data_IF_008875009617
#
_entry.id   IF_008875009617
#
_cell.length_a   1.000
_cell.length_b   1.000
_cell.length_c   1.000
_cell.angle_alpha   90.00
_cell.angle_beta   90.00
_cell.angle_gamma   90.00
#
_symmetry.space_group_name_H-M   'P 1'
#
loop_
_entity.id
_entity.type
_entity.pdbx_description
1 polymer ?
#
# COMPACT_ATOMS: atom_id res chain seq x y z
N UNK A 1 -51.01 -1.26 21.60
CA UNK A 1 -51.64 -1.51 20.07
C UNK A 1 -50.58 -0.19 19.52
N UNK A 2 -49.37 -0.51 19.24
CA UNK A 2 -48.24 0.40 18.67
C UNK A 2 -47.36 -0.85 18.18
N UNK A 3 -48.23 -0.60 16.78
CA UNK A 3 -47.39 -1.68 15.51
C UNK A 3 -47.26 -0.72 14.52
N UNK A 4 -46.85 0.54 14.25
CA UNK A 4 -46.28 1.53 13.40
C UNK A 4 -45.07 2.00 13.59
N UNK A 5 -43.91 0.96 13.13
CA UNK A 5 -42.38 1.53 13.24
C UNK A 5 -41.79 0.12 12.32
N UNK A 6 -42.08 -0.67 11.37
CA UNK A 6 -41.68 -1.40 10.87
C UNK A 6 -41.37 -1.94 9.51
N UNK A 7 -42.10 -0.75 8.78
CA UNK A 7 -42.12 -1.06 7.25
C UNK A 7 -41.26 0.18 6.52
N UNK A 8 -41.32 0.90 6.45
CA UNK A 8 -39.98 2.14 6.54
C UNK A 8 -38.90 1.43 6.33
N UNK A 9 -38.55 1.04 8.21
CA UNK A 9 -37.18 1.02 8.42
C UNK A 9 -36.44 -0.62 7.71
N UNK A 10 -37.51 -1.10 7.25
CA UNK A 10 -37.05 -2.40 6.70
C UNK A 10 -37.07 -2.19 4.79
N UNK A 11 -38.33 -1.64 4.60
CA UNK A 11 -37.62 -0.94 3.03
C UNK A 11 -36.18 0.01 2.70
N UNK A 12 -35.72 0.89 3.79
CA UNK A 12 -34.58 1.54 3.79
C UNK A 12 -32.98 0.17 4.17
N UNK A 13 -33.54 -0.46 4.60
CA UNK A 13 -32.47 -1.51 5.49
C UNK A 13 -32.48 -2.52 3.85
N UNK A 14 -33.41 -2.78 2.94
CA UNK A 14 -33.27 -3.93 1.77
C UNK A 14 -32.83 -2.17 0.79
N UNK A 15 -33.22 -1.94 0.30
CA UNK A 15 -32.68 -0.56 -0.40
C UNK A 15 -31.57 -0.84 0.09
N UNK A 16 -30.32 -0.51 1.19
CA UNK A 16 -29.22 -0.25 1.69
C UNK A 16 -28.40 -1.89 1.29
N UNK A 17 -29.30 -2.51 1.58
CA UNK A 17 -28.46 -3.47 1.26
C UNK A 17 -28.55 -4.10 -0.36
N UNK A 18 -29.51 -4.04 -1.23
CA UNK A 18 -29.70 -3.79 -2.57
C UNK A 18 -28.46 -2.90 -2.98
N UNK A 19 -27.95 -1.80 -2.58
CA UNK A 19 -27.31 -0.89 -2.83
C UNK A 19 -25.56 -1.08 -2.50
N UNK A 20 -25.67 -2.26 -1.50
CA UNK A 20 -24.20 -2.96 -1.37
C UNK A 20 -23.57 -3.90 -1.79
N UNK A 21 -24.96 -4.86 -2.49
CA UNK A 21 -25.03 -5.95 -2.96
C UNK A 21 -24.69 -5.74 -4.78
N UNK A 22 -25.10 -4.74 -5.13
CA UNK A 22 -24.82 -4.06 -6.50
C UNK A 22 -23.38 -3.75 -6.73
N UNK A 23 -22.85 -3.55 -5.76
CA UNK A 23 -21.26 -2.28 -6.21
C UNK A 23 -20.25 -3.59 -6.50
N UNK A 24 -19.13 -3.30 -7.73
CA UNK A 24 -18.47 -4.29 -7.31
C UNK A 24 -16.99 -3.84 -6.66
N UNK A 25 -16.43 -5.30 -7.19
CA UNK A 25 -15.37 -5.60 -5.65
C UNK A 25 -14.07 -5.10 -6.17
N UNK A 26 -13.16 -4.45 -5.29
CA UNK A 26 -11.91 -3.77 -5.06
C UNK A 26 -10.89 -4.53 -4.07
N UNK A 27 -10.06 -5.74 -4.81
CA UNK A 27 -9.30 -6.39 -3.98
C UNK A 27 -7.39 -5.75 -3.68
N UNK A 28 -7.45 -5.00 -2.62
CA UNK A 28 -6.43 -4.59 -2.00
C UNK A 28 -5.37 -5.49 -1.83
N UNK A 29 -3.99 -5.25 -1.59
CA UNK A 29 -2.83 -6.30 -0.80
C UNK A 29 -2.51 -5.97 -0.02
N UNK A 30 -2.36 -7.04 0.67
CA UNK A 30 -2.66 -6.94 2.21
C UNK A 30 -3.48 -6.95 2.88
N UNK A 31 -2.94 -6.01 4.26
CA UNK A 31 -4.01 -5.82 5.25
C UNK A 31 -4.45 -4.17 5.44
N UNK A 32 -4.44 -3.31 3.78
CA UNK A 32 -4.67 -2.26 3.59
C UNK A 32 -5.48 -1.44 3.12
N UNK A 33 -6.69 -1.99 3.27
CA UNK A 33 -7.87 -1.80 3.12
C UNK A 33 -8.82 -0.44 3.29
N UNK A 34 -8.51 -0.27 4.67
CA UNK A 34 -8.84 1.36 5.08
C UNK A 34 -8.44 2.19 4.56
N UNK A 35 -6.71 2.63 4.08
CA UNK A 35 -6.48 2.99 3.43
C UNK A 35 -6.86 3.51 2.18
N UNK A 36 -7.44 2.20 0.92
CA UNK A 36 -7.77 2.71 -0.03
C UNK A 36 -9.11 2.62 0.12
N UNK A 37 -9.77 2.55 0.97
CA UNK A 37 -11.73 2.63 1.17
C UNK A 37 -11.56 4.56 1.14
N UNK A 38 -10.59 4.98 1.30
CA UNK A 38 -10.32 6.68 1.50
C UNK A 38 -10.03 7.16 0.19
N UNK A 39 -9.90 6.36 -0.93
CA UNK A 39 -9.18 7.00 -2.08
C UNK A 39 -10.68 7.00 -2.83
N UNK A 40 -10.68 8.36 -3.43
CA UNK A 40 -11.82 8.82 -4.15
C UNK A 40 -12.28 7.94 -4.93
N UNK A 41 -11.49 7.23 -5.78
CA UNK A 41 -11.75 6.54 -7.38
C UNK A 41 -12.26 5.40 -6.85
N UNK A 42 -12.09 4.74 -5.19
CA UNK A 42 -12.84 3.99 -5.32
C UNK A 42 -13.97 3.79 -4.32
N UNK A 43 -14.47 5.01 -4.35
CA UNK A 43 -15.92 5.50 -3.30
C UNK A 43 -16.72 4.26 -3.74
N UNK A 44 -16.83 3.83 -5.48
CA UNK A 44 -18.28 3.07 -6.17
C UNK A 44 -17.37 1.39 -6.02
N UNK A 45 -16.53 1.27 -5.27
CA UNK A 45 -16.09 -0.05 -4.97
C UNK A 45 -16.61 -0.76 -3.72
N UNK A 46 -16.55 -2.16 -3.52
CA UNK A 46 -16.58 -2.67 -2.16
C UNK A 46 -15.14 -2.80 -1.94
N UNK A 47 -14.50 -2.08 -0.69
CA UNK A 47 -12.60 -2.36 -1.35
C UNK A 47 -12.89 -3.90 -0.06
N UNK A 48 -12.00 -4.30 -0.44
CA UNK A 48 -11.25 -5.64 1.17
C UNK A 48 -10.55 -5.87 0.83
N UNK A 49 -9.62 -6.56 1.97
CA UNK A 49 -8.05 -7.10 1.49
C UNK A 49 -8.13 -8.39 0.81
N UNK A 50 -7.47 -8.23 -0.12
CA UNK A 50 -7.09 -9.63 -1.23
C UNK A 50 -6.55 -10.61 -0.72
N UNK A 51 -5.62 -10.35 0.34
CA UNK A 51 -4.46 -11.26 0.64
C UNK A 51 -2.96 -10.99 -0.25
N UNK A 52 -2.43 -12.20 -0.63
CA UNK A 52 -0.95 -11.51 -1.11
C UNK A 52 -1.37 -11.70 -2.77
N UNK A 53 -0.40 -11.00 -3.43
CA UNK A 53 -0.65 -10.48 -5.09
C UNK A 53 -1.49 -11.93 -5.49
N UNK A 54 -0.51 -13.09 -5.73
CA UNK A 54 -0.97 -14.33 -5.91
C UNK A 54 -2.91 -14.51 -5.83
N UNK A 55 -3.42 -14.03 -4.56
CA UNK A 55 -4.43 -14.63 -3.72
C UNK A 55 -5.55 -13.39 -5.19
N UNK A 56 -4.84 -12.19 -5.08
CA UNK A 56 -5.52 -11.32 -5.65
C UNK A 56 -5.37 -11.33 -7.10
N UNK A 57 -4.67 -12.18 -7.92
CA UNK A 57 -4.78 -12.56 -9.11
C UNK A 57 -5.88 -13.69 -9.41
N UNK A 58 -6.06 -14.05 -8.99
CA UNK A 58 -6.64 -15.45 -8.73
C UNK A 58 -8.56 -14.89 -8.16
N UNK A 59 -8.85 -14.19 -7.41
CA UNK A 59 -9.16 -13.96 -7.43
C UNK A 59 -10.23 -12.96 -8.29
N UNK A 60 -9.54 -12.28 -9.62
CA UNK A 60 -9.66 -10.91 -10.36
C UNK A 60 -9.89 -12.04 -11.94
N UNK A 61 -9.07 -12.57 -12.45
CA UNK A 61 -8.74 -13.49 -12.97
C UNK A 61 -10.10 -14.11 -14.12
N UNK A 62 -10.92 -14.10 -13.57
CA UNK A 62 -12.20 -14.78 -13.78
C UNK A 62 -13.54 -14.38 -13.27
N UNK A 63 -13.18 -13.17 -12.77
CA UNK A 63 -14.70 -12.41 -12.99
C UNK A 63 -14.36 -10.97 -13.13
N UNK A 64 -15.17 -10.18 -14.20
CA UNK A 64 -15.58 -8.99 -14.98
C UNK A 64 -15.92 -7.27 -14.08
N UNK A 65 -16.24 -8.03 -12.86
CA UNK A 65 -16.96 -7.38 -11.70
C UNK A 65 -15.80 -7.19 -10.66
N UNK A 66 -15.03 -7.51 -10.55
CA UNK A 66 -13.76 -7.51 -10.10
C UNK A 66 -12.55 -6.47 -10.21
N UNK A 67 -12.13 -5.75 -9.43
CA UNK A 67 -10.87 -5.20 -9.82
C UNK A 67 -9.50 -5.42 -8.81
N UNK A 68 -8.32 -5.55 -8.66
CA UNK A 68 -7.24 -5.64 -7.83
C UNK A 68 -5.74 -4.31 -8.18
N UNK A 69 -6.02 -4.26 -6.87
CA UNK A 69 -5.02 -3.39 -6.69
C UNK A 69 -3.50 -4.14 -5.89
N UNK A 70 -2.74 -4.34 -6.80
CA UNK A 70 -1.35 -4.94 -5.98
C UNK A 70 -0.03 -4.07 -5.93
N UNK A 71 0.67 -4.75 -5.10
CA UNK A 71 2.33 -4.01 -4.89
C UNK A 71 3.12 -4.26 -6.61
N UNK A 72 4.53 -2.92 -6.40
CA UNK A 72 4.92 -3.56 -7.62
C UNK A 72 6.28 -3.90 -6.95
N UNK A 73 6.45 -5.29 -6.36
CA UNK A 73 7.33 -6.26 -5.95
C UNK A 73 7.55 -6.64 -7.33
N UNK A 74 9.13 -7.09 -7.09
CA UNK A 74 10.39 -8.44 -7.98
C UNK A 74 9.55 -8.98 -8.52
N UNK A 75 8.67 -9.73 -8.39
CA UNK A 75 8.14 -11.10 -8.64
C UNK A 75 6.82 -11.15 -10.10
N UNK A 76 6.80 -9.81 -10.10
CA UNK A 76 5.15 -9.33 -11.04
C UNK A 76 5.56 -8.64 -12.51
N UNK A 77 6.86 -8.67 -12.68
CA UNK A 77 7.21 -7.52 -13.87
C UNK A 77 6.92 -8.06 -15.22
N UNK A 78 6.42 -9.30 -15.77
CA UNK A 78 6.38 -9.81 -16.96
C UNK A 78 4.63 -9.92 -17.30
N UNK A 79 4.32 -10.57 -16.17
CA UNK A 79 2.34 -10.49 -16.48
C UNK A 79 1.78 -9.28 -16.87
N UNK A 80 1.22 -8.96 -17.55
CA UNK A 80 -0.52 -8.45 -18.03
C UNK A 80 -1.22 -9.24 -17.36
N UNK A 81 -2.52 -8.67 -15.99
CA UNK A 81 -3.56 -9.40 -15.74
C UNK A 81 -4.66 -8.72 -16.19
N UNK A 82 -5.63 -9.27 -16.45
CA UNK A 82 -6.71 -7.88 -16.67
C UNK A 82 -7.77 -7.97 -15.75
N UNK A 83 -7.80 -6.48 -15.66
CA UNK A 83 -8.29 -6.17 -14.36
C UNK A 83 -7.60 -5.42 -12.93
N UNK A 84 -6.56 -5.75 -13.13
CA UNK A 84 -5.98 -5.34 -12.34
C UNK A 84 -4.18 -4.25 -12.66
N UNK A 85 -4.30 -3.34 -11.53
CA UNK A 85 -3.00 -2.62 -11.60
C UNK A 85 -1.75 -2.45 -10.53
N UNK A 86 -0.77 -1.72 -10.94
CA UNK A 86 0.19 -1.66 -9.87
C UNK A 86 0.28 -0.31 -9.34
N UNK A 87 0.42 -0.72 -7.87
CA UNK A 87 1.27 0.74 -7.66
C UNK A 87 2.48 1.23 -7.52
N UNK A 88 2.74 2.84 -8.24
CA UNK A 88 4.30 2.74 -8.56
C UNK A 88 4.86 3.12 -7.56
N UNK A 89 5.11 1.92 -6.41
CA UNK A 89 5.70 1.66 -5.44
C UNK A 89 6.36 0.27 -5.24
N UNK A 90 6.74 0.28 -4.12
CA UNK A 90 7.07 -1.14 -4.08
C UNK A 90 6.32 -1.82 -2.78
N UNK A 91 5.82 -0.94 -2.06
CA UNK A 91 4.60 -1.40 -1.42
C UNK A 91 3.76 0.03 -1.04
N UNK A 92 2.75 0.06 0.07
CA UNK A 92 2.22 1.16 0.46
C UNK A 92 3.18 1.35 1.62
N UNK A 93 4.17 0.74 2.53
CA UNK A 93 5.26 1.26 3.72
C UNK A 93 5.81 2.45 2.68
N UNK A 94 6.31 2.15 1.06
CA UNK A 94 6.93 2.98 0.53
C UNK A 94 6.46 3.69 0.32
N UNK A 95 5.39 4.15 0.35
CA UNK A 95 4.50 5.42 0.27
C UNK A 95 4.65 6.05 1.31
N UNK A 96 3.98 5.98 2.56
CA UNK A 96 4.46 6.28 3.75
C UNK A 96 5.54 6.81 4.08
N UNK A 97 6.60 6.01 4.15
CA UNK A 97 8.18 6.85 4.27
C UNK A 97 8.20 7.70 3.44
N UNK A 98 7.65 7.77 1.90
CA UNK A 98 8.00 9.13 1.27
C UNK A 98 6.85 10.62 1.60
N UNK A 99 5.43 9.57 2.15
CA UNK A 99 4.72 11.11 2.21
C UNK A 99 4.38 11.34 3.87
N UNK A 100 4.53 10.81 4.55
CA UNK A 100 4.27 11.25 6.39
C UNK A 100 5.94 12.10 6.46
N UNK A 101 5.70 12.70 7.24
CA UNK A 101 6.72 13.58 7.57
C UNK A 101 7.74 13.48 8.88
N UNK A 102 7.27 12.29 9.91
CA UNK A 102 7.57 11.60 10.90
C UNK A 102 8.70 10.74 10.59
N UNK A 103 8.79 10.30 9.09
CA UNK A 103 9.61 9.15 8.89
C UNK A 103 11.28 9.63 8.01
N UNK A 104 11.06 11.19 8.58
CA UNK A 104 12.27 11.88 8.04
C UNK A 104 13.87 11.16 8.75
N UNK A 105 13.78 10.88 10.04
CA UNK A 105 14.62 10.03 10.47
C UNK A 105 15.33 9.05 9.83
N UNK A 106 14.74 8.02 9.10
CA UNK A 106 14.73 6.76 8.02
C UNK A 106 15.01 7.37 7.26
N UNK A 107 14.83 8.38 6.29
CA UNK A 107 15.30 8.63 5.23
C UNK A 107 16.59 9.55 4.75
N UNK A 108 16.86 10.35 6.38
CA UNK A 108 18.22 10.51 6.83
C UNK A 108 19.02 10.00 7.00
N UNK A 109 18.93 8.64 7.37
CA UNK A 109 19.82 7.70 8.12
C UNK A 109 20.07 7.16 6.56
N UNK A 110 19.19 6.65 5.55
CA UNK A 110 19.35 5.97 4.25
C UNK A 110 20.14 7.36 3.13
N UNK A 111 19.87 8.56 3.48
CA UNK A 111 21.02 8.86 2.82
C UNK A 111 22.32 9.46 2.91
N UNK A 112 22.81 8.72 4.21
CA UNK A 112 24.21 8.72 5.06
C UNK A 112 24.77 7.50 4.48
N UNK A 113 24.27 6.60 4.06
CA UNK A 113 24.69 4.93 3.78
C UNK A 113 25.08 5.17 2.77
N UNK A 114 25.94 4.58 1.98
CA UNK A 114 26.55 3.67 0.41
C UNK A 114 25.19 3.13 -0.34
N UNK A 115 24.78 4.11 -1.22
CA UNK A 115 23.33 3.14 -2.12
C UNK A 115 23.99 1.84 -2.66
N UNK A 116 25.08 1.00 -2.63
CA UNK A 116 25.35 0.30 -3.26
C UNK A 116 25.34 -1.04 -2.20
N UNK A 117 25.33 -0.74 -0.76
CA UNK A 117 25.37 -1.34 -0.19
C UNK A 117 23.58 -1.41 0.46
N UNK A 118 22.95 -0.86 0.41
CA UNK A 118 21.80 -0.60 0.85
C UNK A 118 20.47 -1.31 -0.43
N UNK A 119 21.44 -1.17 -1.47
CA UNK A 119 20.62 -1.98 -2.62
C UNK A 119 20.58 -3.72 -2.61
N UNK A 120 21.39 -4.08 -2.28
CA UNK A 120 22.11 -5.54 -1.78
C UNK A 120 21.78 -6.13 -0.76
N UNK A 121 21.23 -5.44 0.44
CA UNK A 121 21.16 -5.97 1.76
C UNK A 121 19.54 -5.76 2.18
N UNK A 122 19.07 -6.27 2.92
CA UNK A 122 18.10 -6.55 3.67
C UNK A 122 18.32 -5.10 4.63
N UNK A 123 17.46 -3.82 4.44
CA UNK A 123 17.38 -3.15 5.54
C UNK A 123 16.45 -2.99 6.46
N UNK A 124 17.19 -3.01 8.01
CA UNK A 124 16.48 -2.75 9.51
C UNK A 124 17.00 -1.48 9.77
N UNK A 125 16.44 -1.24 11.32
CA UNK A 125 16.93 -0.26 11.91
C UNK A 125 16.52 -0.64 13.37
N UNK A 126 17.59 -0.39 14.08
CA UNK A 126 17.95 -0.65 15.56
C UNK A 126 17.50 0.60 16.55
N UNK A 127 17.47 0.32 17.63
CA UNK A 127 17.24 1.51 18.17
C UNK A 127 17.17 0.46 19.71
N UNK A 128 17.82 1.20 21.23
CA UNK A 128 17.59 0.42 22.48
C UNK A 128 16.84 0.38 23.26
N UNK A 129 15.50 0.00 23.42
CA UNK A 129 14.41 0.29 24.17
C UNK A 129 14.92 0.51 25.81
N UNK A 130 15.78 0.29 25.86
CA UNK A 130 16.29 0.11 27.73
C UNK A 130 17.26 1.43 27.96
N UNK A 131 17.47 2.26 27.02
CA UNK A 131 18.14 3.63 26.99
C UNK A 131 17.23 4.71 26.82
N UNK A 132 15.94 4.56 26.57
CA UNK A 132 15.30 5.77 26.29
C UNK A 132 16.04 7.26 26.29
N UNK A 133 16.69 8.41 26.96
CA UNK A 133 17.35 8.93 26.77
C UNK A 133 18.54 8.98 25.73
N UNK A 134 18.97 7.51 25.20
CA UNK A 134 20.25 7.55 24.59
C UNK A 134 20.25 6.92 23.02
N UNK A 135 19.19 6.04 23.04
CA UNK A 135 18.28 5.66 22.12
C UNK A 135 18.90 5.82 20.40
N UNK A 136 19.90 5.53 20.20
CA UNK A 136 20.70 5.93 19.07
C UNK A 136 19.40 5.28 17.78
N UNK A 137 18.77 5.64 16.69
CA UNK A 137 18.33 5.95 15.75
C UNK A 137 19.33 5.08 14.94
N UNK A 138 19.57 3.79 14.15
CA UNK A 138 20.83 3.22 13.61
C UNK A 138 19.67 2.77 11.97
N UNK A 139 20.62 2.81 11.24
CA UNK A 139 20.54 1.75 10.18
C UNK A 139 21.42 0.18 10.60
N UNK A 140 20.55 -0.71 10.09
CA UNK A 140 21.25 -1.68 9.95
C UNK A 140 21.23 -2.72 9.01
N UNK A 141 22.09 -3.10 7.74
CA UNK A 141 22.52 -3.72 7.12
C UNK A 141 21.80 -5.06 7.34
N UNK A 142 21.03 -6.11 6.87
CA UNK A 142 20.52 -7.46 6.72
C UNK A 142 21.48 -8.33 5.93
N UNK A 143 20.55 -9.38 5.95
CA UNK A 143 21.42 -10.34 4.90
C UNK A 143 21.27 -9.92 3.66
N UNK A 144 22.45 -10.00 3.22
CA UNK A 144 22.92 -9.86 1.44
C UNK A 144 21.86 -10.45 0.41
N UNK A 145 21.58 -10.08 -0.92
CA UNK A 145 20.85 -10.70 -1.61
C UNK A 145 21.69 -11.65 -2.69
N UNK A 146 21.02 -13.00 -2.58
CA UNK A 146 22.00 -13.76 -3.27
C UNK A 146 20.91 -14.48 -4.58
N UNK A 147 19.52 -13.89 -4.72
CA UNK A 147 18.79 -14.52 -5.64
C UNK A 147 18.91 -13.51 -6.58
N UNK A 148 19.53 -13.79 -7.98
CA UNK A 148 19.15 -13.02 -9.06
C UNK A 148 19.04 -12.70 -9.64
N UNK A 149 17.00 -12.99 -9.57
CA UNK A 149 16.25 -11.89 -9.83
C UNK A 149 15.45 -11.06 -9.10
N UNK A 150 16.47 -10.70 -7.58
CA UNK A 150 16.71 -9.67 -6.81
C UNK A 150 17.57 -8.77 -7.04
N UNK A 151 18.57 -9.38 -7.39
CA UNK A 151 19.84 -8.40 -7.58
C UNK A 151 19.46 -7.92 -9.27
N UNK A 152 19.23 -8.41 -9.78
CA UNK A 152 18.76 -7.66 -11.09
C UNK A 152 17.68 -6.61 -10.93
N UNK A 153 16.54 -7.27 -10.22
CA UNK A 153 15.67 -6.19 -10.44
C UNK A 153 16.49 -4.59 -9.54
N UNK A 154 16.84 -4.87 -8.42
CA UNK A 154 18.00 -3.57 -7.67
C UNK A 154 18.76 -2.69 -7.76
N UNK A 155 19.39 -3.41 -9.21
CA UNK A 155 20.64 -2.93 -10.34
C UNK A 155 19.56 -2.28 -11.23
N UNK A 156 18.67 -2.86 -11.82
CA UNK A 156 17.89 -2.13 -12.69
C UNK A 156 17.07 -0.87 -12.78
N UNK A 157 16.43 -1.11 -11.36
CA UNK A 157 15.33 0.05 -10.97
C UNK A 157 16.06 0.74 -9.71
N UNK A 158 17.04 0.30 -8.92
CA UNK A 158 17.35 1.70 -8.04
C UNK A 158 18.61 2.20 -8.57
N UNK A 159 18.72 3.64 -8.83
CA UNK A 159 19.55 4.82 -9.02
C UNK A 159 20.13 5.58 -8.28
N UNK A 160 18.94 6.27 -7.19
CA UNK A 160 19.66 7.07 -6.51
C UNK A 160 18.90 6.12 -4.96
N UNK A 161 18.86 7.60 -3.95
CA UNK A 161 18.07 6.94 -2.16
C UNK A 161 16.59 7.26 -2.90
N UNK A 162 16.10 8.12 -3.63
CA UNK A 162 14.88 8.73 -3.79
C UNK A 162 14.56 7.73 -4.49
N UNK A 163 14.75 6.87 -5.34
CA UNK A 163 14.47 5.45 -6.05
C UNK A 163 13.97 4.06 -5.28
N UNK A 164 15.26 4.17 -4.30
CA UNK A 164 15.68 3.12 -3.21
C UNK A 164 14.24 3.40 -2.33
N UNK A 165 14.23 4.40 -1.82
CA UNK A 165 12.91 5.17 -0.70
C UNK A 165 11.82 4.26 -1.87
N UNK A 166 11.38 4.30 -3.01
CA UNK A 166 10.36 4.37 -3.73
C UNK A 166 9.91 2.60 -4.41
N UNK A 167 11.37 2.41 -4.82
CA UNK A 167 11.38 0.62 -5.16
C UNK A 167 11.70 -0.39 -4.33
N UNK A 168 12.60 -0.16 -3.03
CA UNK A 168 13.21 -1.20 -2.32
C UNK A 168 12.24 -1.92 -1.18
N UNK A 169 12.00 -3.23 -1.44
CA UNK A 169 11.69 -3.43 0.11
C UNK A 169 12.05 -2.63 1.18
N UNK A 170 11.34 -2.25 1.86
CA UNK A 170 11.63 -1.49 3.46
C UNK A 170 10.86 -1.52 4.54
N UNK A 171 9.71 -2.26 4.43
CA UNK A 171 8.55 -2.70 5.18
C UNK A 171 9.37 -2.99 7.18
N UNK A 172 10.03 -3.17 6.90
CA UNK A 172 10.79 -4.03 8.18
C UNK A 172 11.20 -2.69 8.88
N UNK A 173 12.07 -1.79 7.81
CA UNK A 173 12.64 -0.59 8.18
C UNK A 173 11.50 0.51 9.04
N UNK A 174 10.56 0.53 7.89
CA UNK A 174 9.47 1.54 7.89
C UNK A 174 8.66 1.23 9.98
N UNK A 175 8.25 -0.16 9.18
CA UNK A 175 7.60 -0.61 10.83
C UNK A 175 8.33 -0.67 12.17
N UNK A 176 9.89 -0.93 12.06
CA UNK A 176 10.77 -0.51 13.03
C UNK A 176 10.87 0.79 13.42
N UNK A 177 10.89 1.56 12.56
CA UNK A 177 10.82 3.37 12.40
C UNK A 177 9.83 3.46 13.38
N UNK A 178 8.58 3.10 12.89
CA UNK A 178 7.23 3.28 13.58
C UNK A 178 7.13 2.84 15.12
N UNK A 179 7.76 1.67 15.36
CA UNK A 179 8.36 1.45 16.72
C UNK A 179 9.12 2.41 17.69
N UNK A 180 9.88 2.78 16.99
CA UNK A 180 11.30 3.73 17.58
C UNK A 180 10.56 4.74 17.87
N UNK A 181 9.31 5.75 16.75
CA UNK A 181 9.06 6.76 16.98
C UNK A 181 8.10 6.87 18.10
N UNK A 182 7.24 5.46 18.35
CA UNK A 182 6.27 6.12 19.45
C UNK A 182 6.85 5.48 20.70
N UNK A 183 8.03 4.59 20.51
CA UNK A 183 9.02 4.49 21.98
C UNK A 183 9.69 5.85 22.71
N UNK A 184 10.31 6.55 21.76
CA UNK A 184 10.86 7.64 22.24
C UNK A 184 10.25 8.73 21.87
N UNK A 185 9.11 9.41 21.43
CA UNK A 185 8.63 10.46 20.83
C UNK A 185 6.83 10.37 21.13
N UNK A 186 6.87 9.18 21.58
CA UNK A 186 5.14 9.13 21.99
C UNK A 186 4.19 9.39 20.96
N UNK A 187 4.65 8.79 19.66
CA UNK A 187 4.23 9.13 18.27
C UNK A 187 3.61 8.04 17.75
N UNK A 188 2.58 8.28 17.67
CA UNK A 188 1.89 6.75 17.22
C UNK A 188 1.78 7.25 15.77
N UNK A 189 2.26 6.19 14.67
CA UNK A 189 1.95 6.60 13.38
C UNK A 189 1.52 4.82 12.96
N UNK A 190 0.12 5.65 12.39
CA UNK A 190 -1.01 4.60 12.35
C UNK A 190 -1.38 4.63 10.25
N UNK A 191 -0.26 4.62 10.12
CA UNK A 191 -0.29 4.75 8.67
C UNK A 191 -1.08 3.98 7.72
N UNK A 192 -2.11 2.88 7.95
CA UNK A 192 -2.33 2.35 7.39
C UNK A 192 -3.89 2.93 7.26
N UNK A 193 -4.08 3.84 8.37
CA UNK A 193 -5.13 4.69 8.65
C UNK A 193 -5.18 5.97 7.98
N UNK A 194 -4.34 6.58 8.30
CA UNK A 194 -3.82 8.00 8.15
C UNK A 194 -3.17 8.28 6.94
N UNK A 195 -2.29 7.32 5.72
CA UNK A 195 -1.89 7.93 5.08
C UNK A 195 -2.58 8.71 4.13
N UNK A 196 -3.47 8.14 3.89
CA UNK A 196 -5.06 8.92 3.48
C UNK A 196 -4.43 10.18 3.28
N UNK A 197 -4.46 11.26 4.54
CA UNK A 197 -4.68 12.70 5.21
C UNK A 197 -3.00 12.85 4.56
N UNK A 198 -2.09 12.62 4.18
CA UNK A 198 -0.76 12.82 2.98
C UNK A 198 -0.65 12.85 1.76
N UNK A 199 -1.97 12.21 1.15
CA UNK A 199 -2.34 11.67 -0.27
C UNK A 199 -2.70 12.59 -0.78
N UNK A 200 -2.41 13.34 -1.94
CA UNK A 200 -2.73 14.90 -2.43
C UNK A 200 -4.48 14.38 -3.06
N UNK A 201 -5.34 14.91 -3.02
CA UNK A 201 -6.41 14.34 -3.38
C UNK A 201 -7.53 13.26 -3.01
N UNK A 202 -6.39 12.65 -1.88
CA UNK A 202 -7.14 11.42 -2.21
C UNK A 202 -7.43 10.63 -3.05
N UNK A 203 -6.22 10.23 -3.78
CA UNK A 203 -6.62 9.87 -5.52
C UNK A 203 -5.19 8.82 -5.92
N UNK A 204 -5.52 8.38 -6.70
CA UNK A 204 -5.03 6.84 -7.52
C UNK A 204 -4.02 7.36 -7.77
N UNK A 205 -3.81 8.73 -8.41
CA UNK A 205 -3.14 9.12 -9.24
C UNK A 205 -1.43 9.31 -8.77
N UNK A 206 -1.53 9.66 -7.24
CA UNK A 206 -0.56 9.83 -6.53
C UNK A 206 0.16 8.52 -6.28
N UNK A 207 -0.49 7.58 -6.56
CA UNK A 207 0.21 6.14 -6.03
C UNK A 207 0.33 5.14 -7.46
N UNK A 208 -0.10 5.11 -8.29
CA UNK A 208 -0.06 4.33 -9.40
C UNK A 208 0.88 5.62 -10.54
N UNK A 209 1.53 5.01 -11.51
CA UNK A 209 2.03 5.27 -12.42
C UNK A 209 1.12 6.31 -13.37
N UNK A 210 1.36 7.15 -14.34
CA UNK A 210 0.42 7.67 -15.01
C UNK A 210 0.08 6.62 -16.13
N UNK A 211 0.66 5.31 -16.27
CA UNK A 211 0.11 4.38 -17.12
C UNK A 211 -0.71 3.71 -16.81
N UNK A 212 -0.27 3.20 -15.42
CA UNK A 212 -1.39 2.18 -14.39
C UNK A 212 -2.94 2.86 -14.19
N UNK A 213 -2.75 4.37 -14.23
CA UNK A 213 -3.94 5.25 -13.62
C UNK A 213 -4.99 5.58 -14.79
N UNK A 214 -4.14 5.52 -15.94
CA UNK A 214 -5.12 4.98 -17.10
C UNK A 214 -5.81 4.22 -17.61
N UNK A 215 -4.78 3.05 -17.21
CA UNK A 215 -5.41 1.64 -17.16
C UNK A 215 -6.57 1.22 -16.21
N UNK A 216 -6.49 1.79 -14.98
CA UNK A 216 -7.33 1.25 -14.19
C UNK A 216 -8.56 2.43 -14.31
N UNK A 217 -8.31 3.75 -15.21
CA UNK A 217 -9.80 4.38 -15.84
C UNK A 217 -10.57 3.91 -16.98
N UNK A 218 -9.69 2.70 -17.45
CA UNK A 218 -10.57 2.08 -18.75
C UNK A 218 -11.06 0.60 -17.98
N UNK A 219 -10.31 0.21 -16.80
CA UNK A 219 -11.30 -1.43 -16.25
C UNK A 219 -12.34 -0.38 -15.40
N UNK A 220 -12.00 0.67 -14.69
CA UNK A 220 -13.42 1.03 -13.98
C UNK A 220 -14.34 1.17 -15.09
N UNK A 221 -14.39 1.97 -16.11
CA UNK A 221 -15.57 2.03 -17.10
C UNK A 221 -16.09 0.40 -17.58
N UNK A 222 -15.69 -0.20 -17.88
CA UNK A 222 -15.67 -1.20 -17.99
C UNK A 222 -16.58 -2.19 -16.82
N UNK A 223 -16.00 -2.08 -16.14
CA UNK A 223 -16.83 -2.87 -14.54
C UNK A 223 -18.31 -1.79 -14.08
N UNK A 224 -17.95 -0.63 -14.32
CA UNK A 224 -18.85 0.23 -13.57
C UNK A 224 -20.60 -0.14 -15.12
N UNK A 225 -19.85 -0.66 -16.08
CA UNK A 225 -21.41 -0.67 -17.32
C UNK A 225 -22.32 -1.88 -16.99
N UNK A 226 -21.41 -3.21 -16.20
CA UNK A 226 -21.82 -4.04 -16.26
C UNK A 226 -22.96 -4.06 -15.17
N UNK A 227 -22.66 -3.43 -14.08
CA UNK A 227 -23.56 -2.98 -12.91
C UNK A 227 -24.75 -1.68 -13.64
#
# INVERSE_FOLDING_TARGET
MLDIESDESLETYDEFLEEVSSKPFCFVEGNNKFFYQQIKELYPYVVDNGGNCIDIIEKVEHDKDKVGIIDNDYRDKTKHFDNIVKIDYYSIENIALQKVPEFTCLKNELKKNQLEELKIHDIKVNFFPQEIENANFELLLGRKYTEDTRINYVQGTITSVDSLIKYKNLKVAVEGTSRYLKMKFQKNIQYINDLHNYINDKSLKEILSKDEYNRFLVIDKSVRKQV
#
